data_IF_049849914134
#
_entry.id   IF_049849914134
#
_cell.length_a   1.000
_cell.length_b   1.000
_cell.length_c   1.000
_cell.angle_alpha   90.00
_cell.angle_beta   90.00
_cell.angle_gamma   90.00
#
_symmetry.space_group_name_H-M   'P 1'
#
loop_
_entity.id
_entity.type
_entity.pdbx_description
1 polymer ?
#
# COMPACT_ATOMS: atom_id res chain seq x y z
N UNK A 1 2.58 12.57 -21.66
CA UNK A 1 2.21 11.65 -20.44
C UNK A 1 1.23 10.43 -20.46
N UNK A 2 1.22 9.59 -20.93
CA UNK A 2 0.36 8.65 -21.13
C UNK A 2 -0.03 7.20 -20.32
N UNK A 3 -1.44 6.87 -20.56
CA UNK A 3 -1.66 5.89 -19.99
C UNK A 3 -1.69 4.63 -20.26
N UNK A 4 -0.91 3.36 -19.37
CA UNK A 4 -0.30 2.47 -19.75
C UNK A 4 -1.53 1.07 -18.34
N UNK A 5 -1.24 0.22 -19.20
CA UNK A 5 -1.34 -1.05 -18.14
C UNK A 5 -0.65 -2.10 -18.08
N UNK A 6 -0.32 -2.73 -16.71
CA UNK A 6 0.84 -3.56 -16.36
C UNK A 6 0.53 -4.65 -16.84
N UNK A 7 1.14 -5.56 -18.08
CA UNK A 7 0.91 -6.75 -18.61
C UNK A 7 1.50 -7.36 -17.73
N UNK A 8 2.76 -7.55 -17.74
CA UNK A 8 3.66 -8.32 -16.42
C UNK A 8 4.22 -7.00 -15.25
N UNK A 9 4.66 -7.93 -14.05
CA UNK A 9 6.14 -6.98 -13.15
C UNK A 9 7.26 -7.98 -12.76
N UNK A 10 7.16 -9.09 -13.69
CA UNK A 10 8.38 -10.53 -13.94
C UNK A 10 9.64 -9.68 -14.83
N UNK A 11 10.08 -8.76 -13.76
CA UNK A 11 11.16 -8.15 -14.58
C UNK A 11 12.61 -9.00 -14.64
N UNK A 12 13.30 -9.28 -15.46
CA UNK A 12 14.31 -10.32 -15.64
C UNK A 12 15.66 -9.61 -15.22
N UNK A 13 15.34 -8.23 -15.12
CA UNK A 13 16.61 -7.94 -14.38
C UNK A 13 16.73 -7.59 -13.13
N UNK A 14 15.29 -7.47 -12.34
CA UNK A 14 15.21 -7.25 -10.92
C UNK A 14 15.47 -5.71 -10.58
N UNK A 15 15.37 -4.95 -11.54
CA UNK A 15 15.39 -3.21 -11.12
C UNK A 15 14.15 -2.35 -11.24
N UNK A 16 12.96 -3.33 -10.56
CA UNK A 16 11.67 -2.79 -10.44
C UNK A 16 10.92 -2.13 -12.25
N UNK A 17 11.74 -2.60 -13.10
CA UNK A 17 10.78 -2.59 -14.54
C UNK A 17 9.26 -2.87 -14.71
N UNK A 18 8.10 -2.45 -15.55
CA UNK A 18 7.40 -2.75 -16.06
C UNK A 18 7.44 -2.82 -17.37
N UNK A 19 6.73 -4.38 -17.45
CA UNK A 19 5.83 -4.80 -19.02
C UNK A 19 4.94 -3.81 -19.19
N UNK A 20 4.91 -2.92 -19.59
CA UNK A 20 3.34 -2.08 -19.42
C UNK A 20 2.74 -2.00 -21.68
N UNK A 21 1.35 -2.31 -21.50
CA UNK A 21 0.64 -2.02 -22.58
C UNK A 21 0.57 -0.13 -22.87
N UNK A 22 0.59 0.47 -23.59
CA UNK A 22 0.88 1.76 -23.89
C UNK A 22 -0.11 1.93 -25.77
N UNK A 23 -1.22 1.71 -25.59
CA UNK A 23 -2.36 1.96 -26.93
C UNK A 23 -1.95 3.14 -27.90
N UNK A 24 -1.92 4.50 -26.83
CA UNK A 24 -2.02 5.55 -27.52
C UNK A 24 -0.50 5.85 -28.32
N UNK A 25 0.56 5.43 -27.81
CA UNK A 25 2.01 5.56 -28.22
C UNK A 25 1.99 4.21 -29.24
N UNK A 26 1.85 2.76 -28.64
CA UNK A 26 2.47 1.56 -29.19
C UNK A 26 1.46 0.71 -30.10
N UNK A 27 0.50 1.37 -29.86
CA UNK A 27 -0.66 0.10 -30.36
C UNK A 27 -0.84 -0.97 -29.48
N UNK A 28 -1.78 -1.78 -29.29
CA UNK A 28 -2.28 -3.15 -28.64
C UNK A 28 -1.26 -3.88 -28.16
N UNK A 29 -0.39 -4.73 -29.19
CA UNK A 29 -0.15 -5.87 -29.21
C UNK A 29 1.34 -5.33 -29.17
N UNK A 30 2.05 -4.22 -28.58
CA UNK A 30 3.58 -3.89 -28.44
C UNK A 30 3.99 -3.58 -27.19
N UNK A 31 3.68 -4.09 -25.79
CA UNK A 31 3.90 -4.03 -24.85
C UNK A 31 6.00 -3.66 -24.81
N UNK A 32 6.08 -2.84 -23.73
CA UNK A 32 7.12 -2.50 -23.58
C UNK A 32 7.51 -2.42 -22.23
N UNK A 33 8.88 -2.66 -22.14
CA UNK A 33 9.72 -2.06 -20.42
C UNK A 33 10.17 -0.97 -20.10
N UNK A 34 8.90 -0.39 -19.04
CA UNK A 34 9.42 0.66 -18.56
C UNK A 34 10.06 1.07 -17.26
N UNK A 35 10.90 1.79 -17.32
CA UNK A 35 11.81 1.83 -15.69
C UNK A 35 10.88 2.39 -14.73
N UNK A 36 11.58 2.12 -13.60
CA UNK A 36 10.66 2.85 -12.47
C UNK A 36 11.40 4.20 -12.12
N UNK A 37 10.31 5.39 -12.26
CA UNK A 37 10.76 6.65 -11.86
C UNK A 37 10.08 6.74 -10.05
N UNK A 38 10.88 6.07 -9.21
CA UNK A 38 10.31 5.95 -7.90
C UNK A 38 10.50 7.45 -7.02
N UNK A 39 10.39 7.36 -6.11
CA UNK A 39 10.10 8.33 -5.33
C UNK A 39 11.87 8.44 -4.42
N UNK A 40 12.36 7.33 -4.30
CA UNK A 40 13.30 7.05 -3.34
C UNK A 40 14.25 5.87 -3.71
N UNK A 41 15.43 5.96 -4.77
CA UNK A 41 16.18 4.65 -5.51
C UNK A 41 17.47 5.57 -4.77
N UNK A 42 18.29 4.12 -4.55
CA UNK A 42 19.69 4.50 -3.97
C UNK A 42 20.88 3.42 -3.91
N UNK A 43 21.59 2.50 -3.52
CA UNK A 43 22.40 1.92 -3.06
C UNK A 43 21.93 0.84 -1.68
N UNK A 44 21.49 -0.11 -1.60
CA UNK A 44 20.91 -0.85 -0.38
C UNK A 44 19.85 -0.21 0.20
N UNK A 45 19.01 0.91 -0.80
CA UNK A 45 17.70 1.76 -0.30
C UNK A 45 16.93 2.00 -1.42
N UNK A 46 15.63 2.39 -0.79
CA UNK A 46 14.70 2.91 -1.76
C UNK A 46 12.57 2.45 -1.62
N UNK A 47 12.49 2.83 -2.33
CA UNK A 47 10.56 2.50 -2.47
C UNK A 47 10.77 1.23 -3.94
N UNK A 48 10.61 0.15 -3.67
CA UNK A 48 10.33 -0.87 -5.10
C UNK A 48 9.22 -1.53 -4.58
N UNK A 49 8.34 -1.25 -5.57
CA UNK A 49 6.83 -1.57 -5.87
C UNK A 49 6.21 -2.81 -7.03
N UNK A 50 5.72 -3.94 -6.73
CA UNK A 50 5.35 -4.66 -7.30
C UNK A 50 4.12 -4.73 -7.83
N UNK A 51 3.52 -4.35 -8.75
CA UNK A 51 1.57 -3.90 -8.85
C UNK A 51 1.59 -5.43 -9.13
N UNK A 52 0.20 -6.13 -9.18
CA UNK A 52 -0.36 -6.98 -9.92
C UNK A 52 -0.74 -6.82 -11.36
N UNK A 53 -0.32 -7.64 -12.17
CA UNK A 53 -1.10 -7.28 -13.84
C UNK A 53 -2.73 -6.69 -13.48
N UNK A 54 -2.63 -5.79 -15.13
CA UNK A 54 -3.83 -5.43 -15.08
C UNK A 54 -3.80 -3.43 -14.22
N UNK A 55 -3.22 -3.47 -13.10
CA UNK A 55 -2.88 -2.25 -12.92
C UNK A 55 -2.21 -1.08 -13.78
N UNK A 56 -3.62 -0.08 -13.76
CA UNK A 56 -3.37 0.96 -13.98
C UNK A 56 -1.96 1.41 -14.42
N UNK A 57 -1.18 2.45 -14.83
CA UNK A 57 0.21 3.09 -14.62
C UNK A 57 0.04 4.56 -15.68
N UNK A 58 0.94 5.30 -15.20
CA UNK A 58 1.47 6.53 -15.95
C UNK A 58 2.60 6.39 -16.55
N UNK A 59 2.65 6.45 -17.64
CA UNK A 59 4.29 6.20 -18.93
C UNK A 59 4.38 7.54 -19.40
N UNK A 60 5.58 7.51 -19.48
CA UNK A 60 6.18 8.82 -19.93
C UNK A 60 7.55 8.22 -20.93
N UNK A 61 7.49 8.50 -21.97
CA UNK A 61 8.78 9.03 -23.00
C UNK A 61 9.78 9.83 -22.66
N UNK A 62 11.11 9.38 -22.09
CA UNK A 62 12.04 10.18 -22.38
C UNK A 62 12.55 10.70 -23.58
N UNK A 63 12.64 12.08 -23.90
CA UNK A 63 12.69 12.74 -25.12
C UNK A 63 11.97 12.29 -26.29
N UNK A 64 10.34 12.19 -25.49
CA UNK A 64 9.71 11.72 -27.04
C UNK A 64 9.82 10.39 -27.19
N UNK A 65 10.94 9.83 -27.26
CA UNK A 65 11.64 8.33 -27.67
C UNK A 65 10.41 7.33 -27.42
N UNK A 66 9.72 7.01 -27.96
CA UNK A 66 8.87 5.38 -27.95
C UNK A 66 9.64 4.18 -27.07
N UNK A 67 11.43 4.07 -27.44
CA UNK A 67 12.41 3.05 -26.80
C UNK A 67 12.39 3.21 -25.44
N UNK A 68 12.48 4.62 -25.09
CA UNK A 68 12.40 5.46 -23.77
C UNK A 68 11.75 5.21 -22.90
N UNK A 69 10.81 4.29 -22.34
CA UNK A 69 9.42 4.70 -21.67
C UNK A 69 10.26 4.40 -19.59
N UNK A 70 9.34 5.22 -18.92
CA UNK A 70 9.59 5.28 -17.56
C UNK A 70 8.39 5.16 -17.01
N UNK A 71 8.02 4.99 -16.40
CA UNK A 71 6.83 4.42 -15.37
C UNK A 71 6.85 6.03 -14.26
N UNK A 72 5.70 6.07 -14.00
CA UNK A 72 5.65 7.35 -13.07
C UNK A 72 4.91 7.27 -11.49
N UNK A 73 4.11 6.36 -11.65
CA UNK A 73 2.72 5.79 -10.69
C UNK A 73 1.60 5.40 -10.98
N UNK A 74 1.09 5.26 -10.39
CA UNK A 74 -0.40 4.00 -10.63
C UNK A 74 -1.30 4.97 -10.53
N UNK A 75 -2.29 4.61 -11.99
CA UNK A 75 -3.63 5.02 -12.02
C UNK A 75 -5.03 4.58 -11.19
N UNK A 76 -5.57 5.13 -10.65
CA UNK A 76 -6.95 4.51 -10.16
C UNK A 76 -7.93 4.45 -11.89
N UNK A 77 -8.43 3.21 -12.18
CA UNK A 77 -9.27 2.84 -12.85
C UNK A 77 -11.05 3.20 -12.14
N UNK A 78 -11.10 2.43 -10.65
CA UNK A 78 -12.00 2.85 -10.56
C UNK A 78 -11.99 2.33 -8.65
N UNK A 79 -13.48 2.48 -8.47
CA UNK A 79 -13.34 1.67 -6.60
C UNK A 79 -12.42 0.86 -6.32
N UNK A 80 -12.55 -0.39 -7.07
CA UNK A 80 -11.77 -1.72 -7.35
C UNK A 80 -10.29 -1.42 -7.14
N UNK A 81 -9.41 -0.28 -7.51
CA UNK A 81 -7.99 -0.12 -7.20
C UNK A 81 -7.81 0.49 -5.78
N UNK A 82 -8.61 1.11 -4.91
CA UNK A 82 -8.57 1.33 -3.69
C UNK A 82 -8.63 0.31 -2.38
N UNK A 83 -7.17 0.45 -2.17
CA UNK A 83 -7.17 -0.63 -0.89
C UNK A 83 -8.34 -0.94 0.32
N UNK A 84 -8.93 -1.93 0.23
CA UNK A 84 -9.62 -2.05 1.33
C UNK A 84 -9.63 -1.23 2.52
N UNK A 85 -8.36 -1.32 3.39
CA UNK A 85 -8.22 -0.47 4.49
C UNK A 85 -8.49 0.95 4.57
N UNK A 86 -8.50 1.41 2.95
CA UNK A 86 -8.99 2.77 3.27
C UNK A 86 -10.23 2.91 3.93
N UNK A 87 -11.21 2.19 3.67
CA UNK A 87 -12.87 2.35 3.95
C UNK A 87 -12.56 1.86 5.62
N UNK A 88 -11.93 1.40 6.14
CA UNK A 88 -11.83 2.62 7.92
C UNK A 88 -11.68 4.08 8.17
N UNK A 89 -11.75 4.44 7.68
CA UNK A 89 -11.82 6.25 7.26
C UNK A 89 -12.93 6.46 6.92
N UNK A 90 -13.63 7.57 7.26
CA UNK A 90 -14.66 8.12 6.36
C UNK A 90 -14.20 9.18 5.04
N UNK A 91 -14.97 9.07 4.57
CA UNK A 91 -14.84 10.30 3.13
C UNK A 91 -14.26 11.66 4.04
N UNK A 92 -13.12 12.22 3.46
CA UNK A 92 -13.62 14.19 3.65
C UNK A 92 -12.25 13.62 4.92
N UNK A 93 -11.88 12.89 5.94
CA UNK A 93 -10.92 12.64 6.75
C UNK A 93 -9.69 12.27 5.99
N UNK A 94 -8.07 13.19 6.33
CA UNK A 94 -7.31 12.88 5.70
C UNK A 94 -6.89 11.54 6.46
N UNK A 95 -5.89 10.83 5.40
CA UNK A 95 -5.31 8.94 5.43
C UNK A 95 -4.11 8.82 4.40
N UNK A 96 -3.42 8.32 5.46
CA UNK A 96 -2.70 7.72 4.24
C UNK A 96 -2.43 6.06 4.23
N UNK A 97 -2.73 5.25 3.50
CA UNK A 97 -2.85 4.00 3.33
C UNK A 97 -1.79 3.15 2.09
N UNK A 98 -0.73 2.45 2.96
CA UNK A 98 0.02 1.15 2.07
C UNK A 98 -0.68 0.44 2.23
N UNK A 99 -0.92 -0.77 1.27
CA UNK A 99 -1.39 -2.03 1.46
C UNK A 99 -1.48 -3.05 0.10
N UNK A 100 -1.02 -4.31 0.66
CA UNK A 100 -1.04 -4.99 -0.41
C UNK A 100 -2.40 -5.88 -0.54
N UNK A 101 -2.47 -6.62 -1.87
CA UNK A 101 -3.89 -7.36 -2.09
C UNK A 101 -4.49 -8.08 -0.99
N UNK A 102 -3.42 -8.50 -0.55
CA UNK A 102 -3.92 -9.87 0.52
C UNK A 102 -3.99 -8.98 1.80
N UNK A 103 -4.67 -7.67 2.35
CA UNK A 103 -4.52 -7.15 3.03
C UNK A 103 -3.53 -6.71 4.35
N UNK A 104 -2.72 -6.88 4.29
CA UNK A 104 -1.81 -6.23 4.67
C UNK A 104 -1.35 -5.06 4.71
N UNK A 105 -1.27 -3.96 5.75
CA UNK A 105 -1.77 -2.42 5.48
C UNK A 105 -0.77 -2.20 6.86
N UNK A 106 -0.14 -0.70 6.25
CA UNK A 106 -0.19 0.20 7.07
C UNK A 106 -1.20 1.40 7.08
N UNK A 107 -1.66 1.75 7.69
CA UNK A 107 -2.82 3.26 7.95
C UNK A 107 -2.70 4.39 8.55
N UNK A 108 -2.81 5.25 8.33
CA UNK A 108 -2.69 6.91 9.13
C UNK A 108 -3.78 7.64 8.93
N UNK A 109 -4.37 8.05 10.03
CA UNK A 109 -5.51 8.43 9.58
C UNK A 109 -6.08 9.43 11.07
N UNK A 110 -6.32 10.70 10.63
CA UNK A 110 -6.86 11.77 11.58
C UNK A 110 -8.12 11.62 12.03
N UNK A 111 -8.80 10.23 11.94
CA UNK A 111 -10.11 10.16 12.61
C UNK A 111 -9.79 10.36 14.08
N UNK A 112 -10.90 11.49 14.75
CA UNK A 112 -10.71 11.38 16.07
C UNK A 112 -10.42 10.10 16.96
N UNK A 113 -10.36 9.91 18.09
CA UNK A 113 -9.92 8.85 19.27
C UNK A 113 -9.59 7.77 18.93
N UNK A 114 -10.20 6.74 19.63
CA UNK A 114 -9.71 5.13 19.20
C UNK A 114 -9.94 4.68 17.93
N UNK A 115 -10.59 5.20 17.42
CA UNK A 115 -10.76 4.87 15.78
C UNK A 115 -9.60 4.89 14.97
N UNK A 116 -8.55 6.54 14.88
CA UNK A 116 -7.99 6.77 13.51
C UNK A 116 -6.67 5.92 14.26
N UNK A 117 -5.70 7.16 14.39
CA UNK A 117 -3.90 6.80 14.84
C UNK A 117 -3.22 5.92 13.83
N UNK A 118 -2.39 5.40 14.58
CA UNK A 118 -1.32 4.52 13.66
C UNK A 118 -1.73 2.77 13.63
N UNK A 119 -2.30 2.21 12.57
CA UNK A 119 -2.25 0.80 12.79
C UNK A 119 -1.35 -0.11 11.29
N UNK A 120 -0.92 -1.19 11.93
CA UNK A 120 -0.12 -1.93 10.82
C UNK A 120 -1.00 -2.93 11.03
N UNK A 121 -1.83 -3.53 10.31
CA UNK A 121 -2.84 -4.84 9.93
C UNK A 121 -2.11 -5.66 9.53
N UNK A 122 -2.19 -7.10 9.37
CA UNK A 122 -1.75 -7.78 8.75
C UNK A 122 -3.54 -8.75 8.48
N UNK A 123 -3.38 -9.31 6.94
CA UNK A 123 -4.60 -10.19 6.38
C UNK A 123 -6.29 -9.63 6.69
N UNK A 124 -6.06 -8.44 6.96
CA UNK A 124 -7.32 -7.72 6.81
C UNK A 124 -8.04 -7.36 8.01
N UNK A 125 -9.26 -6.99 8.78
CA UNK A 125 -9.35 -6.56 9.69
C UNK A 125 -10.09 -7.64 10.84
N UNK A 126 -9.55 -9.20 10.45
CA UNK A 126 -9.71 -10.28 11.17
C UNK A 126 -8.46 -10.67 11.91
N UNK A 127 -7.52 -10.31 11.29
CA UNK A 127 -6.00 -10.48 11.39
C UNK A 127 -5.42 -9.89 12.80
N UNK A 128 -3.48 -10.39 12.69
CA UNK A 128 -2.77 -9.44 13.49
C UNK A 128 -2.45 -8.27 13.74
N UNK A 129 -2.83 -7.17 14.17
CA UNK A 129 -1.91 -5.66 14.49
C UNK A 129 -1.54 -5.54 15.46
N UNK A 130 -0.76 -4.28 15.26
CA UNK A 130 -0.04 -3.21 15.59
C UNK A 130 -1.17 -1.65 15.47
N UNK A 131 -1.65 -1.11 17.08
CA UNK A 131 -2.23 0.08 16.90
C UNK A 131 -2.09 1.05 17.80
N UNK A 132 -2.16 1.94 17.28
CA UNK A 132 -1.62 3.56 18.25
C UNK A 132 -2.54 4.71 17.96
N UNK A 133 -3.12 5.24 19.07
CA UNK A 133 -4.28 5.91 18.81
C UNK A 133 -4.06 6.90 20.10
N UNK A 134 -5.02 8.08 20.15
CA UNK A 134 -5.14 9.39 21.37
C UNK A 134 -5.43 8.86 22.47
N UNK A 135 -6.00 7.21 22.89
CA UNK A 135 -6.50 6.56 23.83
C UNK A 135 -5.69 5.90 24.48
N UNK A 136 -5.05 4.95 23.34
CA UNK A 136 -4.30 3.13 23.57
C UNK A 136 -3.29 2.83 22.87
N UNK A 137 -2.56 1.97 23.20
CA UNK A 137 -1.21 1.20 22.41
C UNK A 137 -2.04 -0.07 22.43
N UNK A 138 -2.03 -0.91 21.45
CA UNK A 138 -2.74 -2.39 21.20
C UNK A 138 -1.77 -3.13 20.22
N UNK A 139 -1.51 -4.03 20.83
CA UNK A 139 -0.97 -5.42 20.10
C UNK A 139 -1.22 -6.97 20.62
N UNK A 140 -2.32 -6.73 19.04
CA UNK A 140 -2.94 -8.25 19.03
C UNK A 140 -2.36 -9.27 17.76
N UNK A 141 -2.93 -9.97 18.35
CA UNK A 141 -2.03 -11.91 17.44
C UNK A 141 -3.74 -12.26 16.72
N UNK A 142 -4.45 -11.14 16.82
CA UNK A 142 -6.18 -11.58 16.12
C UNK A 142 -7.15 -12.02 17.33
N UNK A 143 -8.30 -12.53 17.34
CA UNK A 143 -9.37 -13.01 17.49
C UNK A 143 -8.80 -13.97 18.35
N UNK A 144 -9.47 -13.94 19.62
CA UNK A 144 -9.24 -15.13 20.40
C UNK A 144 -7.42 -15.69 20.94
N UNK A 145 -6.89 -15.13 20.55
CA UNK A 145 -5.01 -14.34 20.63
C UNK A 145 -4.56 -13.80 21.28
N UNK A 146 -3.49 -14.08 21.91
CA UNK A 146 -2.86 -13.30 22.84
C UNK A 146 -2.77 -11.66 23.01
N UNK A 147 -2.91 -10.83 23.55
CA UNK A 147 -2.94 -8.81 23.45
C UNK A 147 -2.24 -8.77 24.23
N UNK A 148 -1.53 -7.42 23.79
CA UNK A 148 -1.79 -6.23 25.52
C UNK A 148 -1.73 -4.93 24.87
N UNK A 149 -2.51 -4.62 25.68
CA UNK A 149 -2.90 -3.01 25.97
C UNK A 149 -2.94 -2.20 26.81
N UNK A 150 -2.34 -1.03 26.79
CA UNK A 150 -1.81 0.23 27.39
C UNK A 150 -2.99 1.29 27.00
N UNK A 151 -4.24 1.44 28.42
CA UNK A 151 -4.53 2.47 28.30
C UNK A 151 -4.48 3.62 29.67
N UNK A 152 -3.69 4.83 29.47
CA UNK A 152 -3.41 5.18 30.34
C UNK A 152 -2.25 4.86 31.09
N UNK A 153 -2.31 4.74 32.83
CA UNK A 153 -1.54 3.99 33.27
C UNK A 153 -1.81 2.02 33.37
N UNK A 154 -2.51 1.90 32.84
CA UNK A 154 -3.06 0.43 33.19
C UNK A 154 -2.34 -0.16 31.63
N UNK A 155 -1.79 -1.59 32.51
CA UNK A 155 -1.08 -2.55 31.20
C UNK A 155 -2.32 -3.72 31.46
N UNK A 156 -3.25 -4.25 30.25
CA UNK A 156 -3.87 -5.48 30.08
C UNK A 156 -3.31 -6.41 28.96
N UNK A 157 -3.29 -7.73 29.58
CA UNK A 157 -2.69 -8.87 29.02
C UNK A 157 -4.01 -9.95 28.50
N UNK A 158 -4.08 -10.29 27.39
CA UNK A 158 -5.27 -11.59 27.10
C UNK A 158 -6.31 -11.00 27.66
N UNK A 159 -6.86 -9.64 27.12
CA UNK A 159 -7.80 -9.59 27.54
C UNK A 159 -8.27 -9.70 28.92
N UNK A 160 -7.33 -9.16 30.20
CA UNK A 160 -7.92 -8.99 31.40
C UNK A 160 -7.34 -10.40 32.37
N UNK A 161 -6.43 -11.30 31.88
CA UNK A 161 -5.68 -12.23 32.57
C UNK A 161 -4.57 -11.19 33.32
N UNK A 162 -3.82 -10.42 32.78
CA UNK A 162 -3.27 -9.90 33.97
C UNK A 162 -3.17 -8.59 33.55
N UNK A 163 -3.59 -7.80 35.00
CA UNK A 163 -3.89 -6.60 34.92
C UNK A 163 -2.77 -5.36 35.81
N UNK A 164 -1.65 -4.80 34.89
CA UNK A 164 -0.92 -4.02 36.03
C UNK A 164 -1.33 -2.52 36.12
N UNK A 165 -2.00 -1.80 37.60
CA UNK A 165 -2.25 -0.77 37.32
C UNK A 165 -1.16 0.83 37.61
#
# INVERSE_FOLDING_TARGET
MYEGVVVSAVDPTGVGRLLVRVPEVLGDDNPVWAAPLTPLAGRDCGMYVVPPPGSGVWVRFLDGDPDRPVWLGFRRGGSGDVPPAAKSTPPGIPQIVLATPTGNALVISDLPGPAGGIKLQLHGDTGPYLKINETSIELSCGPGLATIQLVGPQVTVNSGALTVL
#
